data_IF_535796098818
#
_entry.id   IF_535796098818
#
_cell.length_a   1.000
_cell.length_b   1.000
_cell.length_c   1.000
_cell.angle_alpha   90.00
_cell.angle_beta   90.00
_cell.angle_gamma   90.00
#
_symmetry.space_group_name_H-M   'P 1'
#
loop_
_entity.id
_entity.type
_entity.pdbx_description
1 polymer ?
#
# COMPACT_ATOMS: atom_id res chain seq x y z
N UNK A 1 -1.98 7.31 -6.08
CA UNK A 1 -3.31 6.67 -5.80
C UNK A 1 -4.45 5.88 -6.33
N UNK A 2 -4.19 5.07 -7.43
CA UNK A 2 -5.11 5.01 -8.07
C UNK A 2 -6.83 4.65 -7.22
N UNK A 3 -7.87 5.13 -8.08
CA UNK A 3 -8.92 4.22 -6.90
C UNK A 3 -8.92 3.21 -6.05
N UNK A 4 -10.03 3.18 -5.08
CA UNK A 4 -10.11 1.63 -4.47
C UNK A 4 -10.22 0.23 -5.37
N UNK A 5 -9.85 -0.72 -5.28
CA UNK A 5 -9.99 -2.01 -6.16
C UNK A 5 -9.80 -3.16 -5.32
N UNK A 6 -10.83 -4.05 -5.47
CA UNK A 6 -10.81 -4.90 -4.44
C UNK A 6 -9.75 -6.12 -5.11
N UNK A 7 -9.75 -6.18 -6.30
CA UNK A 7 -8.90 -7.41 -6.74
C UNK A 7 -7.67 -7.03 -6.92
N UNK A 8 -6.87 -5.44 -6.51
CA UNK A 8 -5.79 -4.95 -7.07
C UNK A 8 -5.47 -5.64 -5.10
N UNK A 9 -6.08 -5.18 -4.42
CA UNK A 9 -5.89 -5.64 -2.71
C UNK A 9 -5.58 -6.95 -3.18
N UNK A 10 -6.33 -7.79 -3.58
CA UNK A 10 -6.78 -9.38 -3.20
C UNK A 10 -5.40 -9.81 -3.82
N UNK A 11 -4.90 -9.11 -5.03
CA UNK A 11 -3.52 -9.34 -5.94
C UNK A 11 -2.25 -9.09 -5.02
N UNK A 12 -3.04 -8.16 -4.32
CA UNK A 12 -1.19 -7.64 -3.62
C UNK A 12 -0.82 -8.78 -2.17
N UNK A 13 -2.44 -9.06 -1.53
CA UNK A 13 -1.94 -9.79 -0.39
C UNK A 13 -1.74 -11.22 -1.22
N UNK A 14 -2.23 -11.62 -2.12
CA UNK A 14 -1.55 -13.20 -2.31
C UNK A 14 -0.18 -13.24 -3.06
N UNK A 15 0.38 -12.01 -3.95
CA UNK A 15 1.76 -11.91 -3.85
C UNK A 15 2.48 -11.69 -2.85
N UNK A 16 2.19 -10.89 -1.53
CA UNK A 16 2.86 -10.80 -0.10
C UNK A 16 2.90 -12.32 0.43
N UNK A 17 1.52 -13.14 0.55
CA UNK A 17 1.88 -14.21 1.18
C UNK A 17 2.51 -15.29 0.37
N UNK A 18 2.92 -14.81 -0.77
CA UNK A 18 3.91 -16.17 -1.83
C UNK A 18 4.94 -15.64 -1.44
N UNK A 19 5.07 -14.60 -1.18
CA UNK A 19 6.49 -14.30 -1.10
C UNK A 19 6.51 -14.91 0.44
N UNK A 20 6.03 -14.47 1.49
CA UNK A 20 6.63 -14.74 3.50
C UNK A 20 6.16 -16.56 3.11
N UNK A 21 5.79 -17.10 2.26
CA UNK A 21 5.49 -18.87 2.59
C UNK A 21 6.26 -19.30 1.57
N UNK A 22 7.57 -18.99 0.55
CA UNK A 22 8.42 -19.10 -0.08
C UNK A 22 9.47 -18.72 -0.04
N UNK A 23 10.01 -17.79 1.43
CA UNK A 23 11.21 -17.40 1.63
C UNK A 23 11.39 -17.09 3.22
N UNK A 24 11.16 -18.86 3.61
CA UNK A 24 11.77 -19.01 4.87
C UNK A 24 12.73 -18.46 5.52
N UNK A 25 14.18 -18.63 4.72
CA UNK A 25 15.44 -17.98 5.48
C UNK A 25 15.25 -15.81 4.87
N UNK A 26 13.84 -15.71 4.47
CA UNK A 26 14.24 -13.82 4.65
C UNK A 26 14.48 -13.69 5.91
N UNK A 27 15.42 -12.35 5.96
CA UNK A 27 15.79 -11.55 7.22
C UNK A 27 14.64 -11.46 7.83
N UNK A 28 14.71 -11.35 8.92
CA UNK A 28 13.47 -10.93 10.12
C UNK A 28 13.02 -9.77 9.75
N UNK A 29 13.79 -8.91 9.66
CA UNK A 29 13.27 -7.50 9.34
C UNK A 29 12.29 -7.23 7.95
N UNK A 30 12.62 -7.73 7.00
CA UNK A 30 12.28 -7.91 5.97
C UNK A 30 10.87 -8.41 6.35
N UNK A 31 10.89 -9.15 6.59
CA UNK A 31 9.53 -10.41 6.90
C UNK A 31 8.50 -9.39 7.58
N UNK A 32 9.33 -8.62 8.88
CA UNK A 32 8.27 -8.08 9.81
C UNK A 32 7.79 -6.73 8.68
N UNK A 33 8.64 -6.40 7.88
CA UNK A 33 8.11 -5.29 6.88
C UNK A 33 6.89 -5.64 5.99
N UNK A 34 7.22 -6.91 5.67
CA UNK A 34 5.98 -7.26 4.37
C UNK A 34 5.03 -7.76 5.45
N UNK A 35 4.74 -8.44 6.16
CA UNK A 35 4.08 -8.77 6.74
C UNK A 35 3.14 -7.49 7.26
N UNK A 36 3.69 -6.36 7.97
CA UNK A 36 3.41 -4.72 7.98
C UNK A 36 2.20 -4.56 6.55
N UNK A 37 2.92 -4.36 5.45
CA UNK A 37 2.09 -4.14 4.22
C UNK A 37 1.38 -4.98 4.47
N UNK A 38 1.16 -6.35 4.31
CA UNK A 38 -0.10 -7.42 4.24
C UNK A 38 -1.04 -6.60 5.22
N UNK A 39 -0.79 -6.70 6.49
CA UNK A 39 -1.83 -6.05 7.49
C UNK A 39 -2.56 -4.88 7.19
N UNK A 40 -1.65 -3.72 6.32
CA UNK A 40 -2.03 -2.49 5.62
C UNK A 40 -3.23 -2.31 4.75
N UNK A 41 -3.00 -3.73 3.93
CA UNK A 41 -3.74 -3.43 2.91
C UNK A 41 -5.42 -2.90 3.27
N UNK A 42 -6.39 -2.78 2.13
CA UNK A 42 -7.44 -2.19 2.51
C UNK A 42 -8.27 -2.76 2.43
N UNK A 43 -9.26 -3.15 3.02
CA UNK A 43 -10.08 -4.63 3.00
C UNK A 43 -11.69 -3.76 2.83
N UNK A 44 -11.83 -2.59 2.01
CA UNK A 44 -12.87 -1.81 1.63
C UNK A 44 -12.28 -0.56 0.79
N UNK A 45 -13.34 0.43 0.08
CA UNK A 45 -13.23 1.63 -0.18
C UNK A 45 -13.07 2.60 0.89
N UNK A 46 -13.50 2.53 2.13
CA UNK A 46 -13.83 3.13 2.83
C UNK A 46 -12.76 3.55 3.76
N UNK A 47 -11.83 2.50 4.24
CA UNK A 47 -10.87 1.93 4.24
C UNK A 47 -8.93 3.10 3.59
N UNK A 48 -9.74 3.09 2.56
CA UNK A 48 -8.61 3.35 1.68
C UNK A 48 -8.89 4.84 1.26
N UNK A 49 -10.09 5.50 1.24
CA UNK A 49 -10.16 6.60 0.98
C UNK A 49 -9.52 7.60 2.72
N UNK A 50 -9.49 7.04 3.53
CA UNK A 50 -9.26 7.20 5.11
C UNK A 50 -8.26 7.26 4.88
N UNK A 51 -7.46 6.44 4.27
CA UNK A 51 -5.95 6.58 4.34
C UNK A 51 -5.43 7.76 3.00
N UNK A 52 -5.91 7.57 2.24
CA UNK A 52 -5.54 8.11 1.06
C UNK A 52 -5.55 9.82 1.63
N UNK A 53 -6.75 10.16 2.34
CA UNK A 53 -6.99 11.39 2.94
C UNK A 53 -6.15 11.83 4.11
N UNK A 54 -5.62 10.76 4.76
CA UNK A 54 -4.66 10.65 5.99
C UNK A 54 -3.01 11.29 5.28
N UNK A 55 -2.80 10.96 3.97
CA UNK A 55 -1.53 10.73 3.17
C UNK A 55 -1.51 12.34 2.71
N UNK A 56 -2.30 12.27 2.16
CA UNK A 56 -2.75 13.93 1.43
C UNK A 56 -3.10 14.95 1.84
N UNK A 57 -3.81 14.92 2.78
CA UNK A 57 -4.54 16.13 3.89
C UNK A 57 -3.62 17.20 3.86
N UNK A 58 -2.27 17.13 4.55
CA UNK A 58 -1.42 18.02 4.24
C UNK A 58 -0.20 18.32 3.58
N UNK A 59 -0.49 17.40 2.15
CA UNK A 59 0.39 17.59 1.32
C UNK A 59 -0.32 18.96 0.31
N UNK A 60 0.24 20.51 0.42
CA UNK A 60 0.11 21.32 -0.47
C UNK A 60 0.50 20.81 -1.42
N UNK A 61 -0.45 21.08 -2.58
CA UNK A 61 0.11 20.89 -4.64
C UNK A 61 0.43 22.17 -4.47
N UNK A 62 1.85 21.98 -4.66
CA UNK A 62 2.85 22.90 -5.57
C UNK A 62 2.86 22.63 -6.98
N UNK A 63 1.78 24.13 -7.55
CA UNK A 63 2.28 23.49 -9.07
C UNK A 63 3.53 24.42 -9.37
N UNK A 64 4.26 23.65 -9.77
CA UNK A 64 5.35 23.47 -10.48
C UNK A 64 5.08 24.43 -11.75
N UNK A 65 5.22 25.48 -12.27
CA UNK A 65 4.57 26.21 -13.42
C UNK A 65 6.20 25.80 -14.25
N UNK A 66 6.29 24.72 -15.01
CA UNK A 66 6.82 25.15 -16.23
C UNK A 66 6.58 25.78 -17.45
N UNK A 67 7.89 26.63 -17.45
CA UNK A 67 8.05 28.13 -18.04
C UNK A 67 7.17 27.75 -19.84
N UNK A 68 6.39 28.37 -20.26
CA UNK A 68 5.76 29.11 -21.29
C UNK A 68 6.32 28.65 -22.96
#
# INVERSE_FOLDING_TARGET
MGPYSEAMQLRRAEAIGFLLDNNPQLDPVYRAMWENKLRALSQNEEEYNRRVVGIYKDKNREVVEWGQ
#
